data_IF_746144908131
#
_entry.id   IF_746144908131
#
_cell.length_a   1.000
_cell.length_b   1.000
_cell.length_c   1.000
_cell.angle_alpha   90.00
_cell.angle_beta   90.00
_cell.angle_gamma   90.00
#
_symmetry.space_group_name_H-M   'P 1'
#
loop_
_entity.id
_entity.type
_entity.pdbx_description
1 polymer ?
#
# COMPACT_ATOMS: atom_id res chain seq x y z
N UNK A 1 -6.67 4.35 -14.96
CA UNK A 1 -7.37 3.42 -14.55
C UNK A 1 -8.15 3.25 -13.09
N UNK A 2 -9.46 3.23 -12.65
CA UNK A 2 -10.13 3.58 -11.90
C UNK A 2 -9.39 2.31 -10.85
N UNK A 3 -9.38 2.84 -9.33
CA UNK A 3 -9.31 1.71 -8.32
C UNK A 3 -9.54 0.38 -8.52
N UNK A 4 -11.01 -0.19 -8.92
CA UNK A 4 -11.51 -0.86 -9.20
C UNK A 4 -10.73 -2.08 -10.49
N UNK A 5 -9.92 -1.74 -11.25
CA UNK A 5 -9.27 -1.90 -12.06
C UNK A 5 -8.28 -2.52 -11.72
N UNK A 6 -7.18 -1.84 -10.78
CA UNK A 6 -6.10 -2.05 -10.47
C UNK A 6 -5.91 -3.01 -9.44
N UNK A 7 -7.29 -3.05 -8.71
CA UNK A 7 -7.91 -4.24 -8.14
C UNK A 7 -8.02 -5.62 -8.41
N UNK A 8 -8.87 -5.46 -9.73
CA UNK A 8 -8.97 -6.32 -10.29
C UNK A 8 -7.64 -7.00 -11.12
N UNK A 9 -7.24 -6.46 -11.73
CA UNK A 9 -5.86 -7.32 -12.24
C UNK A 9 -4.54 -8.06 -11.08
N UNK A 10 -5.01 -7.68 -9.98
CA UNK A 10 -3.92 -8.13 -8.76
C UNK A 10 -4.32 -9.46 -8.30
N UNK A 11 -6.10 -9.29 -8.70
CA UNK A 11 -6.51 -10.44 -7.81
C UNK A 11 -6.79 -11.46 -8.97
N UNK A 12 -6.81 -11.18 -10.15
CA UNK A 12 -6.69 -11.72 -11.42
C UNK A 12 -5.51 -12.24 -11.59
N UNK A 13 -4.16 -11.95 -11.19
CA UNK A 13 -2.64 -12.60 -11.02
C UNK A 13 -2.87 -13.50 -10.01
N UNK A 14 -3.60 -13.27 -8.54
CA UNK A 14 -3.30 -14.38 -7.59
C UNK A 14 -4.49 -15.32 -8.31
N UNK A 15 -5.16 -15.01 -8.93
CA UNK A 15 -6.18 -16.53 -8.86
C UNK A 15 -5.44 -17.11 -10.11
N UNK A 16 -5.33 -16.39 -10.97
CA UNK A 16 -4.51 -17.00 -12.13
C UNK A 16 -3.00 -17.95 -12.14
N UNK A 17 -2.86 -17.18 -10.84
CA UNK A 17 -1.20 -17.86 -10.72
C UNK A 17 -1.39 -19.10 -9.79
N UNK A 18 -2.70 -19.24 -9.27
CA UNK A 18 -3.17 -20.05 -7.96
C UNK A 18 -3.70 -21.31 -8.73
N UNK A 19 -4.03 -21.21 -9.93
CA UNK A 19 -4.56 -22.48 -10.76
C UNK A 19 -3.51 -22.35 -11.89
N UNK A 20 -1.51 -22.19 -11.57
CA UNK A 20 -0.61 -22.85 -12.46
C UNK A 20 -0.31 -22.14 -13.41
N UNK A 21 -1.44 -20.19 -13.80
CA UNK A 21 -0.99 -20.09 -14.85
C UNK A 21 0.67 -19.57 -14.62
N UNK A 22 1.98 -19.71 -15.31
CA UNK A 22 2.72 -19.29 -15.22
C UNK A 22 3.18 -17.73 -15.94
N UNK A 23 2.54 -17.36 -16.59
CA UNK A 23 2.82 -15.86 -16.68
C UNK A 23 2.00 -14.80 -15.90
N UNK A 24 0.78 -15.57 -15.51
CA UNK A 24 0.73 -14.30 -14.10
C UNK A 24 1.35 -14.59 -13.09
N UNK A 25 1.98 -15.87 -12.23
CA UNK A 25 2.88 -15.91 -11.83
C UNK A 25 4.47 -15.00 -11.89
N UNK A 26 5.13 -14.71 -12.80
CA UNK A 26 6.05 -14.06 -13.35
C UNK A 26 5.27 -12.56 -13.19
N UNK A 27 4.41 -12.38 -13.72
CA UNK A 27 3.66 -10.48 -13.16
C UNK A 27 3.84 -10.81 -11.84
N UNK A 28 2.95 -11.66 -11.15
CA UNK A 28 2.78 -11.45 -9.85
C UNK A 28 4.23 -11.71 -8.87
N UNK A 29 5.06 -12.58 -9.08
CA UNK A 29 6.69 -12.03 -8.62
C UNK A 29 7.47 -10.75 -9.11
N UNK A 30 7.23 -10.09 -9.80
CA UNK A 30 8.06 -9.21 -10.87
C UNK A 30 7.56 -7.68 -10.00
N UNK A 31 6.22 -7.82 -9.44
CA UNK A 31 5.55 -6.73 -9.08
C UNK A 31 5.39 -7.23 -7.74
N UNK A 32 5.93 -8.47 -6.87
CA UNK A 32 6.46 -8.04 -5.68
C UNK A 32 7.75 -7.82 -5.45
N UNK A 33 8.47 -8.08 -6.50
CA UNK A 33 10.43 -7.63 -6.44
C UNK A 33 9.95 -5.91 -6.69
N UNK A 34 9.66 -5.41 -7.36
CA UNK A 34 9.32 -4.02 -7.46
C UNK A 34 9.01 -3.49 -6.31
N UNK A 35 7.59 -4.07 -5.83
CA UNK A 35 7.37 -3.67 -3.98
C UNK A 35 8.16 -3.45 -2.88
N UNK A 36 9.33 -4.42 -2.82
CA UNK A 36 10.77 -4.75 -1.97
C UNK A 36 11.43 -3.99 -2.65
N UNK A 37 11.58 -3.46 -3.40
CA UNK A 37 12.66 -2.71 -4.13
C UNK A 37 12.65 -1.45 -4.02
N UNK A 38 11.29 -1.36 -4.02
CA UNK A 38 10.90 0.43 -3.05
C UNK A 38 10.16 0.40 -2.05
N UNK A 39 10.53 -0.49 -0.93
CA UNK A 39 10.62 -0.71 0.83
C UNK A 39 9.04 -0.78 0.88
N UNK A 40 8.18 -0.91 -0.01
CA UNK A 40 6.70 -1.08 -0.18
C UNK A 40 6.57 -2.05 0.65
N UNK A 41 7.21 -3.67 0.76
CA UNK A 41 7.08 -4.74 1.10
C UNK A 41 8.00 -4.81 2.12
N UNK A 42 7.61 -5.98 3.07
CA UNK A 42 8.97 -6.32 3.29
C UNK A 42 9.32 -7.98 3.07
N UNK A 43 10.40 -8.29 2.58
CA UNK A 43 10.92 -9.19 1.85
C UNK A 43 10.70 -10.57 2.86
N UNK A 44 10.61 -10.48 4.30
CA UNK A 44 10.71 -11.90 5.27
C UNK A 44 9.71 -12.53 4.93
N UNK A 45 8.24 -11.52 4.92
CA UNK A 45 6.80 -11.55 5.24
C UNK A 45 6.27 -12.34 3.84
N UNK A 46 6.11 -11.53 2.73
CA UNK A 46 5.68 -11.79 1.73
C UNK A 46 5.81 -12.92 1.16
N UNK A 47 7.05 -13.42 1.32
CA UNK A 47 7.24 -14.70 0.10
C UNK A 47 6.05 -15.81 0.98
N UNK A 48 6.43 -15.93 2.61
CA UNK A 48 5.42 -16.67 3.35
C UNK A 48 3.95 -16.37 3.37
N UNK A 49 3.59 -14.96 3.33
CA UNK A 49 1.91 -15.05 2.62
C UNK A 49 1.67 -15.54 1.39
N UNK A 50 2.20 -15.10 0.31
CA UNK A 50 1.97 -14.97 -0.97
C UNK A 50 1.87 -16.43 -1.60
N UNK A 51 2.50 -17.35 -0.73
CA UNK A 51 2.61 -18.82 -0.80
C UNK A 51 1.38 -19.49 0.28
N UNK A 52 0.85 -18.84 1.04
CA UNK A 52 -0.02 -19.32 2.07
C UNK A 52 -1.55 -19.29 1.15
N UNK A 53 -1.60 -17.93 0.49
CA UNK A 53 -2.54 -17.29 -0.58
C UNK A 53 -3.16 -18.70 -1.74
N UNK A 54 -1.71 -18.49 -2.51
CA UNK A 54 -1.66 -19.07 -3.45
C UNK A 54 -1.83 -20.98 -3.71
N UNK A 55 -2.03 -21.68 -2.23
CA UNK A 55 -2.14 -22.84 -1.93
C UNK A 55 -3.50 -23.09 -1.59
N UNK A 56 -4.35 -21.71 -0.78
CA UNK A 56 -5.61 -21.41 -0.89
C UNK A 56 -6.46 -21.59 -2.26
N UNK A 57 -5.67 -21.03 -2.77
CA UNK A 57 -6.74 -20.96 -4.03
C UNK A 57 -6.62 -21.67 -5.00
N UNK A 58 -5.02 -22.59 -4.80
CA UNK A 58 -5.11 -23.94 -5.46
C UNK A 58 -5.80 -24.95 -4.81
N UNK A 59 -5.88 -25.00 -3.46
CA UNK A 59 -7.07 -26.05 -2.46
C UNK A 59 -8.38 -25.69 -3.24
N UNK A 60 -9.03 -24.37 -3.72
CA UNK A 60 -10.27 -24.08 -3.40
C UNK A 60 -10.76 -23.52 -2.44
N UNK A 61 -10.19 -23.42 -1.36
CA UNK A 61 -11.24 -22.40 -0.48
C UNK A 61 -11.17 -21.05 -0.37
N UNK A 62 -10.10 -20.47 -1.53
CA UNK A 62 -10.25 -18.70 -2.00
C UNK A 62 -10.89 -19.04 -3.31
N UNK A 63 -12.36 -19.08 -3.77
CA UNK A 63 -12.69 -19.34 -4.93
C UNK A 63 -12.76 -17.42 -5.61
N UNK A 64 -13.56 -16.69 -4.91
CA UNK A 64 -13.87 -15.52 -4.55
C UNK A 64 -12.84 -14.10 -4.37
N UNK A 65 -13.01 -12.91 -4.75
CA UNK A 65 -12.56 -11.80 -4.12
C UNK A 65 -12.93 -11.76 -2.21
N UNK A 66 -14.43 -11.80 -1.85
CA UNK A 66 -15.12 -12.17 -0.90
C UNK A 66 -14.37 -12.98 -0.10
N UNK A 67 -14.11 -14.36 -0.42
CA UNK A 67 -13.04 -15.42 0.54
C UNK A 67 -11.76 -15.16 0.31
N UNK A 68 -11.37 -14.28 -0.32
CA UNK A 68 -10.05 -13.72 -0.17
C UNK A 68 -9.77 -12.61 0.82
N UNK A 69 -10.64 -11.81 1.26
CA UNK A 69 -10.57 -10.70 1.59
C UNK A 69 -11.53 -11.45 3.25
N UNK A 70 -12.46 -12.18 3.32
CA UNK A 70 -12.78 -12.85 4.84
C UNK A 70 -11.21 -14.28 4.75
N UNK A 71 -10.34 -14.48 4.31
CA UNK A 71 -9.19 -15.18 4.93
C UNK A 71 -8.63 -14.63 4.98
N UNK A 72 -8.11 -12.87 4.81
CA UNK A 72 -7.12 -12.02 5.14
C UNK A 72 -7.51 -11.17 6.35
N UNK A 73 -8.91 -11.49 6.62
CA UNK A 73 -9.66 -11.03 8.26
C UNK A 73 -9.86 -12.31 9.12
N UNK A 74 -9.98 -13.71 8.77
CA UNK A 74 -10.48 -14.44 9.41
C UNK A 74 -9.07 -15.21 10.33
N UNK A 75 -8.09 -14.79 10.04
CA UNK A 75 -7.38 -15.68 10.29
C UNK A 75 -6.64 -14.94 12.02
N UNK A 76 -7.28 -14.94 13.12
CA UNK A 76 -7.06 -14.41 13.96
C UNK A 76 -6.43 -15.62 15.02
N UNK A 77 -5.60 -15.50 16.03
CA UNK A 77 -4.65 -15.91 17.62
C UNK A 77 -4.36 -17.32 17.65
N UNK A 78 -2.88 -17.29 16.41
CA UNK A 78 -1.70 -18.20 17.16
C UNK A 78 -0.55 -16.51 16.80
N UNK A 79 0.75 -17.56 17.59
CA UNK A 79 1.84 -16.79 17.18
C UNK A 79 2.02 -16.67 15.87
N UNK A 80 1.76 -17.67 14.96
CA UNK A 80 1.34 -17.16 13.54
C UNK A 80 0.77 -16.24 13.18
N UNK A 81 -0.16 -15.79 13.78
CA UNK A 81 -1.38 -14.63 13.78
C UNK A 81 -0.73 -13.26 13.79
N UNK A 82 0.04 -12.69 14.60
CA UNK A 82 1.22 -11.82 14.66
C UNK A 82 1.51 -11.56 13.40
N UNK A 83 1.85 -12.39 13.05
CA UNK A 83 2.69 -12.95 11.55
C UNK A 83 2.08 -12.63 10.36
N UNK A 84 0.48 -13.29 10.24
CA UNK A 84 -0.13 -12.78 9.62
C UNK A 84 -1.23 -11.57 9.48
N UNK A 85 -1.09 -11.02 10.46
CA UNK A 85 -1.61 -9.21 11.03
C UNK A 85 -0.37 -8.97 10.14
N UNK A 86 0.78 -9.04 9.86
CA UNK A 86 1.66 -8.02 9.58
C UNK A 86 1.53 -8.42 7.81
N UNK A 87 0.92 -9.64 7.90
CA UNK A 87 0.70 -10.01 6.45
C UNK A 87 -0.16 -9.55 5.33
N UNK A 88 -1.23 -9.41 6.13
CA UNK A 88 -2.64 -8.81 5.49
C UNK A 88 -2.07 -7.27 5.02
N UNK A 89 -1.56 -6.73 5.81
CA UNK A 89 -0.73 -5.36 5.97
C UNK A 89 -0.26 -5.25 4.54
N UNK A 90 0.85 -6.03 4.25
CA UNK A 90 1.80 -5.99 2.94
C UNK A 90 0.73 -6.54 2.07
N UNK A 91 -0.06 -7.30 1.53
CA UNK A 91 -1.36 -7.39 0.52
C UNK A 91 -1.78 -6.33 0.32
N UNK A 92 -2.45 -5.28 1.22
CA UNK A 92 -2.72 -3.93 1.06
C UNK A 92 -1.72 -2.97 0.84
N UNK A 93 -0.87 -3.23 1.43
CA UNK A 93 0.20 -2.02 0.82
C UNK A 93 0.53 -2.43 -0.92
N UNK A 94 0.63 -3.54 -0.99
CA UNK A 94 1.20 -4.16 -2.43
C UNK A 94 -0.29 -3.87 -3.58
N UNK A 95 -0.98 -3.94 -2.97
CA UNK A 95 -2.56 -3.29 -3.73
C UNK A 95 -2.31 -2.12 -4.18
N UNK A 96 -2.54 -0.83 -2.50
CA UNK A 96 -2.02 0.35 -2.60
C UNK A 96 -1.00 0.91 -3.50
N UNK A 97 -0.39 0.16 -3.62
CA UNK A 97 0.69 0.65 -4.82
C UNK A 97 0.98 0.34 -6.27
N UNK A 98 0.08 -0.51 -6.12
CA UNK A 98 -0.35 -0.79 -7.84
C UNK A 98 -1.46 0.25 -8.23
N UNK A 99 -1.90 1.14 -7.51
CA UNK A 99 -3.44 1.88 -7.35
C UNK A 99 -2.92 3.12 -7.47
N UNK A 100 -2.05 3.39 -6.73
CA UNK A 100 -0.96 4.73 -6.62
C UNK A 100 0.12 4.53 -8.13
N UNK A 101 0.82 3.36 -8.76
CA UNK A 101 1.12 3.33 -9.90
C UNK A 101 0.35 3.82 -11.17
N UNK A 102 -0.53 3.61 -10.97
CA UNK A 102 -2.01 3.66 -12.02
C UNK A 102 -1.87 5.82 -11.95
N UNK A 103 -2.54 5.85 -10.67
CA UNK A 103 -2.72 7.04 -10.30
C UNK A 103 -1.57 8.32 -10.78
N UNK A 104 -0.34 7.63 -10.13
CA UNK A 104 0.65 8.86 -10.79
C UNK A 104 0.91 8.81 -12.52
N UNK A 105 0.84 7.81 -12.47
CA UNK A 105 0.97 7.80 -14.04
C UNK A 105 0.02 8.67 -14.69
N UNK A 106 -1.35 8.86 -14.59
CA UNK A 106 -2.26 9.48 -14.96
C UNK A 106 -2.10 11.03 -14.70
N UNK A 107 -1.01 11.12 -13.43
CA UNK A 107 -1.15 12.57 -13.52
C UNK A 107 -0.04 13.27 -13.54
N UNK A 108 1.23 12.41 -13.82
CA UNK A 108 2.60 12.66 -14.22
C UNK A 108 2.18 13.00 -15.83
N UNK A 109 1.57 12.28 -16.49
CA UNK A 109 0.95 12.72 -17.94
C UNK A 109 2.47 11.87 -19.08
N UNK A 110 3.37 11.54 -18.44
CA UNK A 110 4.59 11.20 -19.28
C UNK A 110 5.70 12.13 -19.08
N UNK A 111 5.31 13.12 -18.35
CA UNK A 111 6.27 14.65 -17.84
C UNK A 111 7.29 14.80 -16.66
N UNK A 112 8.64 14.00 -17.07
CA UNK A 112 9.21 13.88 -15.92
C UNK A 112 9.25 15.49 -15.36
N UNK A 113 8.94 16.59 -15.59
CA UNK A 113 8.74 18.03 -14.89
C UNK A 113 8.03 18.36 -14.26
N UNK A 114 6.64 17.47 -14.65
CA UNK A 114 5.30 17.25 -13.93
C UNK A 114 5.59 16.24 -12.32
N UNK A 115 6.65 15.55 -12.69
CA UNK A 115 6.88 14.64 -11.64
C UNK A 115 7.81 15.58 -10.73
N UNK A 116 8.51 15.85 -11.21
CA UNK A 116 9.75 16.52 -10.64
C UNK A 116 9.09 17.70 -9.28
N UNK A 117 8.03 18.76 -10.04
CA UNK A 117 7.45 19.20 -9.91
C UNK A 117 6.30 18.90 -8.39
N UNK A 118 6.06 17.64 -8.79
CA UNK A 118 5.12 16.93 -7.63
C UNK A 118 5.90 16.50 -6.43
N UNK A 119 7.24 16.03 -6.84
CA UNK A 119 8.61 15.38 -5.60
C UNK A 119 8.40 17.06 -4.42
N UNK A 120 8.52 17.68 -5.04
CA UNK A 120 8.99 19.13 -4.38
C UNK A 120 7.60 19.88 -3.80
N UNK A 121 6.26 19.67 -4.42
CA UNK A 121 5.54 20.25 -3.77
C UNK A 121 4.35 19.44 -2.64
N UNK A 122 4.27 18.20 -3.19
CA UNK A 122 3.68 17.29 -2.33
C UNK A 122 4.47 16.69 -1.47
N UNK A 123 5.24 15.94 -1.71
CA UNK A 123 6.25 15.01 -1.34
C UNK A 123 7.23 15.92 0.15
N UNK A 124 7.56 17.16 -0.17
CA UNK A 124 8.45 17.95 0.74
C UNK A 124 10.25 16.90 0.27
N UNK A 125 10.39 16.99 -1.09
CA UNK A 125 11.72 16.34 -1.28
C UNK A 125 12.33 16.93 -2.73
N UNK A 126 13.58 16.89 -2.75
CA UNK A 126 14.18 16.72 -4.44
C UNK A 126 13.94 15.66 -4.79
N UNK A 127 13.45 15.87 -6.11
CA UNK A 127 13.25 14.75 -7.24
C UNK A 127 14.54 13.70 -7.27
N UNK A 128 14.29 12.14 -7.16
CA UNK A 128 15.02 11.57 -7.12
C UNK A 128 15.84 11.34 -8.92
N UNK A 129 16.67 10.87 -8.69
CA UNK A 129 17.18 10.69 -10.37
C UNK A 129 16.67 9.81 -10.78
N UNK A 130 16.00 9.25 -12.31
CA UNK A 130 15.50 9.02 -12.89
C UNK A 130 14.95 8.94 -14.08
N UNK A 131 13.86 8.00 -15.00
CA UNK A 131 13.20 8.18 -16.00
C UNK A 131 11.80 8.20 -15.71
N UNK A 132 10.82 8.93 -16.07
CA UNK A 132 9.46 9.14 -15.91
C UNK A 132 8.83 7.85 -14.92
N UNK A 133 9.11 6.40 -15.38
CA UNK A 133 8.66 5.36 -14.95
C UNK A 133 8.89 5.34 -13.74
N UNK A 134 10.70 5.90 -13.23
CA UNK A 134 11.36 5.00 -12.06
C UNK A 134 10.31 6.62 -10.93
N UNK A 135 10.39 7.84 -11.65
CA UNK A 135 10.04 8.62 -10.85
C UNK A 135 8.10 8.49 -10.19
N UNK A 136 7.58 7.59 -10.83
CA UNK A 136 6.11 6.70 -10.60
C UNK A 136 6.61 6.35 -10.17
N UNK A 137 7.32 4.99 -10.07
CA UNK A 137 7.46 4.04 -8.83
C UNK A 137 7.87 4.63 -7.67
N UNK A 138 8.81 5.64 -7.42
CA UNK A 138 8.98 6.21 -6.30
C UNK A 138 8.01 7.50 -6.07
N UNK A 139 7.30 7.95 -6.26
CA UNK A 139 6.06 8.33 -5.85
C UNK A 139 5.40 7.89 -5.37
N UNK A 140 4.42 6.74 -6.30
CA UNK A 140 3.92 6.08 -5.84
C UNK A 140 4.26 4.91 -4.00
N UNK A 141 5.35 4.56 -3.92
CA UNK A 141 6.29 4.11 -3.21
C UNK A 141 5.56 4.79 -1.76
N UNK A 142 6.25 6.06 -2.24
CA UNK A 142 5.95 7.46 -1.23
C UNK A 142 4.86 7.67 -0.73
N UNK A 143 3.74 7.34 -1.60
CA UNK A 143 2.01 7.88 -0.78
C UNK A 143 1.85 6.67 -0.33
N UNK A 144 1.96 5.45 -0.98
CA UNK A 144 1.56 3.66 0.01
C UNK A 144 1.91 3.70 0.75
N UNK A 145 3.93 4.08 1.26
CA UNK A 145 3.88 4.41 2.86
C UNK A 145 3.64 5.36 3.76
N UNK A 146 3.43 6.63 3.15
CA UNK A 146 2.53 7.50 4.03
C UNK A 146 1.20 7.70 4.17
N UNK A 147 0.26 6.77 3.32
CA UNK A 147 -1.03 6.70 3.75
C UNK A 147 -1.54 5.87 4.00
N UNK A 148 -0.71 4.40 4.23
CA UNK A 148 -0.99 3.13 4.71
C UNK A 148 0.10 2.68 6.19
N UNK A 149 -0.87 2.22 6.67
CA UNK A 149 -0.04 1.99 8.02
C UNK A 149 0.99 1.13 7.77
N UNK A 150 2.03 1.35 8.66
CA UNK A 150 3.97 0.38 8.15
C UNK A 150 4.32 -0.19 9.45
N UNK A 151 4.14 -0.32 9.84
CA UNK A 151 4.42 -0.40 11.53
C UNK A 151 5.72 -0.95 11.69
N UNK A 152 6.93 -1.51 10.91
CA UNK A 152 8.09 -0.50 10.32
C UNK A 152 8.82 0.42 10.95
N UNK A 153 7.97 1.51 10.04
CA UNK A 153 8.37 2.98 10.56
C UNK A 153 7.92 3.20 12.27
N UNK A 154 7.56 2.60 12.95
CA UNK A 154 6.89 3.31 14.36
C UNK A 154 8.24 3.47 15.14
N UNK A 155 8.87 4.14 16.18
CA UNK A 155 10.28 4.85 16.63
C UNK A 155 10.65 3.53 17.05
N UNK A 156 11.99 3.41 18.17
CA UNK A 156 12.43 2.27 18.15
C UNK A 156 11.79 2.15 19.51
N UNK A 157 11.54 3.11 20.18
CA UNK A 157 11.19 2.58 21.59
C UNK A 157 9.35 1.95 21.85
N UNK A 158 9.01 2.01 20.41
CA UNK A 158 7.47 1.36 20.25
C UNK A 158 7.90 0.25 20.16
N UNK A 159 9.16 0.02 19.23
CA UNK A 159 9.70 -1.45 18.59
C UNK A 159 9.54 -2.56 19.93
N UNK A 160 10.28 -1.68 20.76
CA UNK A 160 10.75 -2.44 21.94
C UNK A 160 9.46 -2.39 22.71
N UNK A 161 8.78 -1.82 23.26
CA UNK A 161 7.16 -2.12 23.94
C UNK A 161 6.76 -3.06 23.23
N UNK A 162 6.59 -3.55 21.55
CA UNK A 162 6.26 -4.28 21.16
C UNK A 162 6.60 -6.10 21.44
N UNK A 163 7.91 -6.00 22.37
CA UNK A 163 8.14 -7.33 23.06
C UNK A 163 7.70 -7.72 24.23
N UNK A 164 6.79 -6.79 24.74
CA UNK A 164 5.86 -7.04 26.05
C UNK A 164 4.92 -7.30 25.62
N UNK A 165 3.83 -7.95 26.30
CA UNK A 165 2.42 -8.29 26.03
C UNK A 165 1.23 -7.31 26.00
N UNK A 166 1.62 -6.17 26.46
CA UNK A 166 0.84 -5.08 26.32
C UNK A 166 1.84 -4.11 24.87
N UNK A 167 2.39 -4.84 23.98
CA UNK A 167 3.17 -4.07 22.98
C UNK A 167 2.25 -3.38 21.62
N UNK A 168 1.33 -4.49 21.68
CA UNK A 168 0.57 -4.34 20.46
C UNK A 168 -0.39 -3.70 20.08
N UNK A 169 -0.96 -3.25 21.88
CA UNK A 169 -1.54 -1.98 22.24
C UNK A 169 -1.13 -0.89 21.98
N UNK A 170 0.24 -0.23 22.18
CA UNK A 170 0.97 0.96 22.05
C UNK A 170 0.97 1.06 20.72
N UNK A 171 1.67 0.02 19.76
CA UNK A 171 2.02 0.06 18.02
C UNK A 171 0.88 0.88 17.23
N UNK A 172 -0.43 0.29 17.69
CA UNK A 172 -1.23 0.61 16.39
C UNK A 172 -2.12 2.05 16.32
N UNK A 173 -1.88 2.56 17.44
CA UNK A 173 -2.83 3.91 18.03
C UNK A 173 -1.38 5.05 17.53
N UNK A 174 0.18 4.47 17.71
CA UNK A 174 1.09 5.24 17.24
C UNK A 174 0.91 5.03 15.77
N UNK A 175 0.90 4.32 15.16
CA UNK A 175 0.58 4.21 13.69
C UNK A 175 -0.68 4.90 12.99
N UNK A 176 -1.60 4.49 13.59
CA UNK A 176 -2.94 5.29 13.20
C UNK A 176 -2.68 7.05 13.47
N UNK A 177 -1.87 7.29 14.87
CA UNK A 177 -1.99 8.74 14.65
C UNK A 177 -1.00 9.45 13.72
N UNK A 178 0.17 8.42 13.16
CA UNK A 178 1.12 8.86 11.99
C UNK A 178 0.84 8.96 10.98
N UNK A 179 -0.41 7.84 10.38
CA UNK A 179 -0.85 7.54 9.18
C UNK A 179 -2.08 8.47 8.91
N UNK A 180 -3.01 9.28 10.21
CA UNK A 180 -3.73 9.88 9.93
C UNK A 180 -3.48 11.89 9.68
N UNK A 181 -1.67 11.91 10.72
CA UNK A 181 -0.98 13.35 10.53
C UNK A 181 -0.76 13.43 9.25
N UNK A 182 0.06 12.09 8.49
CA UNK A 182 0.62 11.94 7.19
C UNK A 182 -0.50 12.46 6.36
N UNK A 183 -2.18 11.27 6.60
CA UNK A 183 -3.22 11.79 5.41
C UNK A 183 -3.66 13.25 4.86
N UNK A 184 -3.49 13.93 6.86
CA UNK A 184 -4.12 14.90 6.34
C UNK A 184 -3.15 16.39 5.97
N UNK A 185 -1.75 15.96 5.81
CA UNK A 185 -0.86 17.20 5.42
C UNK A 185 -0.81 17.19 3.78
N UNK A 186 -0.96 15.58 3.48
CA UNK A 186 -0.62 15.30 2.24
C UNK A 186 -2.58 16.12 1.39
N UNK A 187 -3.63 15.46 2.16
CA UNK A 187 -4.93 16.22 1.60
C UNK A 187 -4.14 17.83 2.02
N UNK A 188 -4.18 18.45 2.74
CA UNK A 188 -3.60 19.87 2.53
C UNK A 188 -2.72 20.56 1.42
N UNK A 189 -1.75 19.96 1.46
CA UNK A 189 -0.73 20.20 0.43
C UNK A 189 -1.34 19.83 -1.19
N UNK A 190 -2.01 18.55 -1.61
CA UNK A 190 -2.73 18.38 -2.94
C UNK A 190 -3.97 19.76 -2.74
N UNK A 191 -4.66 19.71 -2.30
CA UNK A 191 -5.94 20.80 -1.94
C UNK A 191 -5.34 22.44 -1.94
N UNK A 192 -4.13 22.83 -1.90
CA UNK A 192 -3.33 24.06 -2.23
C UNK A 192 -2.19 24.04 -3.38
N UNK A 193 -3.03 22.58 -4.05
CA UNK A 193 -2.23 22.52 -5.50
C UNK A 193 -2.41 23.52 -6.50
N UNK A 194 -1.63 23.93 -7.52
CA UNK A 194 -1.88 24.44 -8.89
C UNK A 194 -3.04 23.46 -9.49
N UNK A 195 -2.74 22.11 -9.60
CA UNK A 195 -2.90 21.23 -10.51
C UNK A 195 -4.11 21.10 -10.22
N UNK A 196 -5.52 21.01 -10.70
CA UNK A 196 -6.64 20.32 -10.71
C UNK A 196 -7.34 19.11 -10.48
N UNK A 197 -5.97 18.26 -10.20
CA UNK A 197 -6.67 16.63 -10.18
C UNK A 197 -6.04 16.44 -8.69
N UNK A 198 -4.96 16.95 -8.18
CA UNK A 198 -4.16 16.92 -6.87
C UNK A 198 -4.79 18.01 -6.16
N UNK A 199 -6.24 18.76 -6.55
CA UNK A 199 -6.73 19.57 -5.77
C UNK A 199 -8.06 19.10 -5.25
N UNK A 200 -8.44 18.54 -6.44
CA UNK A 200 -9.64 17.03 -6.33
C UNK A 200 -9.54 16.63 -5.02
N UNK A 201 -8.30 15.79 -5.75
CA UNK A 201 -8.03 14.63 -4.40
C UNK A 201 -7.70 15.45 -2.77
N UNK A 202 -7.16 16.52 -2.53
CA UNK A 202 -6.81 16.44 -1.55
C UNK A 202 -7.68 17.26 -0.93
N UNK A 203 -9.27 18.12 -1.54
CA UNK A 203 -10.43 18.30 -0.81
C UNK A 203 -11.29 17.37 -0.82
N UNK A 204 -11.30 16.22 -1.77
CA UNK A 204 -11.95 14.91 -1.21
C UNK A 204 -11.37 14.34 0.20
N UNK A 205 -9.85 14.12 0.62
CA UNK A 205 -9.22 13.70 1.55
C UNK A 205 -9.60 14.62 2.85
N UNK A 206 -9.76 15.57 2.48
CA UNK A 206 -10.06 17.04 3.87
C UNK A 206 -11.58 16.51 4.15
N UNK A 207 -12.62 16.24 3.41
CA UNK A 207 -14.02 15.97 3.85
C UNK A 207 -14.03 14.85 4.27
N UNK A 208 -13.11 13.50 3.56
CA UNK A 208 -13.36 12.08 3.88
C UNK A 208 -12.94 12.19 5.25
N UNK A 209 -11.50 12.49 5.67
CA UNK A 209 -11.10 12.84 7.15
C UNK A 209 -12.53 13.58 7.85
N UNK A 210 -12.77 14.96 7.92
CA UNK A 210 -14.16 15.30 8.37
C UNK A 210 -14.82 14.30 8.82
N UNK A 211 -15.59 14.00 8.19
CA UNK A 211 -16.84 13.06 8.01
C UNK A 211 -16.43 11.88 9.18
N UNK A 212 -15.22 11.38 8.81
CA UNK A 212 -15.01 10.17 9.42
C UNK A 212 -14.50 10.42 11.19
N UNK A 213 -13.86 11.43 11.57
CA UNK A 213 -13.24 12.05 12.69
C UNK A 213 -14.34 12.81 13.32
N UNK A 214 -15.28 14.30 12.99
CA UNK A 214 -16.64 14.79 13.29
C UNK A 214 -17.49 13.89 13.44
N UNK A 215 -18.03 12.62 12.49
CA UNK A 215 -19.27 12.19 12.84
C UNK A 215 -19.52 11.11 14.45
#
# INVERSE_FOLDING_TARGET
ASVTDSIKMVVDDIFNAGKGDPQAELRLLDSIDEGIKYGVLDESIVASELAAVLKEVKNGTIASVDDLATFLQKNPFTEKAARLYAGGDNVWKWYTYNWYKSFTKDLFKGDVNVAKKWFRDIADLDAPPGDIDELIKKASAWYTTNTVPTYSKVPPFIQALRRTPFGNFVSFPAEMLRTTFNNLNISMREAASDDPTLRAMGIRGLIGMYTTLGG
#
